data_IF_364602942599
#
_entry.id   IF_364602942599
#
_cell.length_a   1.000
_cell.length_b   1.000
_cell.length_c   1.000
_cell.angle_alpha   90.00
_cell.angle_beta   90.00
_cell.angle_gamma   90.00
#
_symmetry.space_group_name_H-M   'P 1'
#
loop_
_entity.id
_entity.type
_entity.pdbx_description
1 polymer ?
#
# COMPACT_ATOMS: atom_id res chain seq x y z
N UNK A 1 0.62 -9.33 -18.86
CA UNK A 1 0.45 -10.28 -18.24
C UNK A 1 -0.88 -9.96 -17.03
N UNK A 2 -1.50 -11.32 -16.71
CA UNK A 2 -2.44 -11.01 -16.03
C UNK A 2 -2.51 -10.42 -14.29
N UNK A 3 -2.56 -9.47 -13.56
CA UNK A 3 -2.56 -9.48 -11.95
C UNK A 3 -3.53 -10.56 -11.62
N UNK A 4 -3.40 -11.70 -10.39
CA UNK A 4 -4.34 -12.15 -9.61
C UNK A 4 -4.98 -11.26 -8.76
N UNK A 5 -6.12 -11.02 -8.39
CA UNK A 5 -6.86 -9.95 -7.36
C UNK A 5 -7.51 -11.05 -6.56
N UNK A 6 -7.45 -10.57 -5.10
CA UNK A 6 -8.07 -11.84 -4.32
C UNK A 6 -8.67 -10.62 -3.15
N UNK A 7 -9.98 -10.64 -3.10
CA UNK A 7 -11.00 -9.57 -2.29
C UNK A 7 -10.82 -10.83 -0.82
N UNK A 8 -10.72 -9.61 0.14
CA UNK A 8 -10.57 -10.03 1.70
C UNK A 8 -11.08 -11.45 2.38
N UNK A 9 -12.66 -10.99 1.40
CA UNK A 9 -13.63 -12.11 1.74
C UNK A 9 -13.10 -13.88 1.17
N UNK A 10 -12.14 -14.26 0.14
CA UNK A 10 -11.45 -15.14 -0.12
C UNK A 10 -9.84 -15.65 0.51
N UNK A 11 -9.71 -14.98 1.62
CA UNK A 11 -8.24 -15.01 2.10
C UNK A 11 -8.64 -15.48 3.61
N UNK A 12 -7.94 -15.62 4.53
CA UNK A 12 -7.68 -16.35 5.82
C UNK A 12 -6.83 -16.32 6.58
N UNK A 13 -6.77 -15.65 7.33
CA UNK A 13 -5.67 -15.61 8.44
C UNK A 13 -5.42 -16.71 9.71
N UNK A 14 -4.07 -17.39 9.52
CA UNK A 14 -3.79 -18.44 10.21
C UNK A 14 -2.37 -18.33 10.63
N UNK A 15 -2.18 -18.29 11.78
CA UNK A 15 -0.74 -18.42 12.52
C UNK A 15 0.06 -17.15 11.52
N UNK A 16 -0.45 -15.96 12.06
CA UNK A 16 0.16 -14.62 11.22
C UNK A 16 0.20 -14.89 9.52
N UNK A 17 -0.30 -15.96 8.97
CA UNK A 17 -0.11 -15.91 7.44
C UNK A 17 -1.42 -15.94 7.07
N UNK A 18 -1.50 -15.20 5.66
CA UNK A 18 -2.63 -15.06 4.93
C UNK A 18 -2.56 -16.74 3.94
N UNK A 19 -3.66 -17.59 4.25
CA UNK A 19 -3.67 -18.44 3.18
C UNK A 19 -4.65 -17.74 2.34
N UNK A 20 -3.63 -18.36 0.90
CA UNK A 20 -4.60 -17.67 -0.42
C UNK A 20 -4.61 -19.11 -1.38
N UNK A 21 -5.93 -19.15 -1.62
CA UNK A 21 -6.50 -19.89 -2.49
C UNK A 21 -6.27 -20.39 -4.03
N UNK A 22 -6.04 -21.68 -4.44
CA UNK A 22 -5.60 -21.61 -6.00
C UNK A 22 -7.01 -21.52 -6.57
N UNK A 23 -8.26 -22.35 -5.85
CA UNK A 23 -8.83 -22.49 -7.10
C UNK A 23 -9.06 -24.17 -6.85
N UNK A 24 -10.21 -25.12 -7.44
CA UNK A 24 -10.47 -26.05 -7.51
C UNK A 24 -9.92 -26.89 -8.41
N UNK A 25 -9.36 -26.36 -9.70
CA UNK A 25 -8.68 -27.07 -10.86
C UNK A 25 -7.19 -26.86 -10.68
N UNK A 26 -6.72 -25.88 -9.43
CA UNK A 26 -5.09 -25.98 -9.41
C UNK A 26 -5.41 -26.94 -8.29
N UNK A 27 -6.58 -27.27 -7.32
CA UNK A 27 -5.81 -28.10 -6.41
C UNK A 27 -6.19 -29.88 -6.55
N UNK A 28 -6.88 -29.72 -7.93
CA UNK A 28 -7.47 -30.85 -8.95
C UNK A 28 -6.06 -31.62 -9.54
N UNK A 29 -5.47 -30.62 -10.34
CA UNK A 29 -4.48 -31.12 -11.48
C UNK A 29 -2.85 -31.22 -10.38
N UNK A 30 -2.98 -30.13 -9.55
CA UNK A 30 -1.41 -30.45 -8.65
C UNK A 30 -1.46 -30.85 -7.39
N UNK A 31 -2.43 -31.12 -6.81
CA UNK A 31 -2.38 -31.44 -5.67
C UNK A 31 -2.53 -29.86 -4.73
N UNK A 32 -2.49 -28.81 -5.03
CA UNK A 32 -1.66 -27.89 -4.17
C UNK A 32 -3.30 -27.05 -4.03
N UNK A 33 -3.89 -26.72 -2.79
CA UNK A 33 -5.00 -26.62 -2.42
C UNK A 33 -5.25 -24.67 -2.00
N UNK A 34 -4.00 -24.58 -1.67
CA UNK A 34 -3.20 -23.10 -0.76
C UNK A 34 -2.11 -23.24 -1.10
N UNK A 35 -1.83 -21.60 -0.57
CA UNK A 35 -0.19 -21.06 -0.25
C UNK A 35 -0.30 -19.83 1.09
N UNK A 36 0.73 -19.88 1.64
CA UNK A 36 0.77 -18.83 2.63
C UNK A 36 1.49 -17.44 2.37
N UNK A 37 1.07 -16.58 2.99
CA UNK A 37 1.76 -15.24 2.73
C UNK A 37 2.20 -15.03 4.09
N UNK A 38 3.33 -14.20 4.76
CA UNK A 38 3.26 -13.70 5.81
C UNK A 38 2.27 -12.70 5.50
N UNK A 39 1.97 -12.01 6.70
CA UNK A 39 1.14 -10.34 6.72
C UNK A 39 2.52 -9.79 7.27
N UNK A 40 2.18 -8.69 6.62
CA UNK A 40 3.03 -7.51 7.07
C UNK A 40 2.84 -7.13 8.83
N UNK A 41 4.29 -6.57 9.44
CA UNK A 41 4.13 -6.32 11.08
C UNK A 41 2.92 -5.48 10.81
N UNK A 42 3.38 -4.00 10.19
CA UNK A 42 2.35 -2.83 10.41
C UNK A 42 1.28 -2.77 9.94
N UNK A 43 0.75 -4.24 9.17
CA UNK A 43 -0.88 -4.25 8.65
C UNK A 43 -2.19 -5.41 9.16
N UNK A 44 -2.58 -4.97 10.15
CA UNK A 44 -3.82 -5.74 10.64
C UNK A 44 -4.79 -6.28 9.84
N UNK A 45 -5.03 -7.60 9.60
CA UNK A 45 -5.65 -8.22 8.17
C UNK A 45 -7.25 -7.55 8.59
N UNK A 46 -8.15 -7.58 9.91
CA UNK A 46 -9.24 -6.68 9.59
C UNK A 46 -9.11 -5.38 8.56
N UNK A 47 -8.09 -5.05 8.46
CA UNK A 47 -7.82 -3.63 7.72
C UNK A 47 -7.63 -4.14 6.14
N UNK A 48 -7.29 -4.94 5.92
CA UNK A 48 -7.19 -5.36 4.50
C UNK A 48 -8.30 -5.76 3.31
N UNK A 49 -8.73 -5.22 2.31
CA UNK A 49 -9.45 -5.23 1.42
C UNK A 49 -8.92 -5.87 0.27
N UNK A 50 -7.54 -6.25 -0.33
CA UNK A 50 -7.35 -6.89 -1.65
C UNK A 50 -5.97 -7.14 -1.14
N UNK A 51 -5.24 -8.49 -1.46
CA UNK A 51 -4.35 -8.74 -2.14
C UNK A 51 -3.67 -9.06 -3.18
N UNK A 52 -2.83 -8.40 -3.98
CA UNK A 52 -3.12 -8.60 -5.35
C UNK A 52 -1.69 -9.30 -5.53
N UNK A 53 -1.27 -10.24 -6.36
CA UNK A 53 -0.37 -10.62 -7.05
C UNK A 53 0.56 -10.24 -8.68
N UNK A 54 1.32 -10.20 -8.50
CA UNK A 54 1.48 -8.91 -9.77
C UNK A 54 3.04 -9.61 -10.17
N UNK A 55 3.20 -10.05 -11.65
CA UNK A 55 4.17 -9.96 -12.16
C UNK A 55 5.35 -8.82 -12.42
N UNK A 56 6.59 -8.94 -11.68
CA UNK A 56 7.17 -7.61 -11.76
C UNK A 56 8.72 -7.50 -12.03
N UNK A 57 9.40 -7.54 -12.82
CA UNK A 57 10.82 -7.60 -13.00
C UNK A 57 11.67 -8.77 -13.04
N UNK A 58 10.73 -9.92 -13.54
CA UNK A 58 10.57 -11.41 -13.09
C UNK A 58 10.69 -12.10 -11.75
N UNK A 59 9.70 -11.26 -11.48
CA UNK A 59 9.49 -11.69 -9.37
C UNK A 59 8.09 -11.69 -9.31
N UNK A 60 7.50 -11.86 -8.45
CA UNK A 60 6.00 -11.68 -7.74
C UNK A 60 6.47 -10.35 -7.17
N UNK A 61 5.26 -9.82 -7.38
CA UNK A 61 5.09 -8.84 -6.27
C UNK A 61 3.95 -8.89 -5.43
N UNK A 62 3.83 -8.99 -4.22
CA UNK A 62 2.55 -8.96 -3.32
C UNK A 62 2.13 -7.54 -3.14
N UNK A 63 0.90 -7.10 -3.45
CA UNK A 63 0.24 -5.58 -2.75
C UNK A 63 -0.66 -6.29 -1.71
N UNK A 64 -0.68 -5.19 -1.01
CA UNK A 64 -1.74 -5.07 0.15
C UNK A 64 -2.76 -4.14 0.11
N UNK A 65 -3.82 -4.09 -0.54
CA UNK A 65 -4.64 -3.05 -0.65
C UNK A 65 -5.47 -3.04 1.23
N UNK A 66 -6.02 -1.72 1.77
CA UNK A 66 -6.12 -1.94 2.96
C UNK A 66 -7.19 -0.19 3.20
N UNK A 67 -7.92 -0.57 4.29
CA UNK A 67 -8.14 0.59 5.10
C UNK A 67 -7.23 1.36 5.75
N UNK A 68 -7.17 2.50 5.45
CA UNK A 68 -5.79 3.68 6.63
C UNK A 68 -6.64 4.55 6.94
N UNK A 69 -7.33 4.77 8.56
CA UNK A 69 -7.70 5.78 8.98
C UNK A 69 -6.59 7.43 8.92
N UNK A 70 -7.30 8.28 8.11
CA UNK A 70 -6.50 9.43 7.67
C UNK A 70 -6.66 9.92 8.48
N UNK A 71 -5.44 10.68 9.30
CA UNK A 71 -5.76 11.58 10.56
C UNK A 71 -6.23 12.78 9.75
N UNK A 72 -7.60 12.96 9.83
CA UNK A 72 -8.55 13.86 9.65
C UNK A 72 -8.40 15.34 9.88
N UNK A 73 -7.61 15.81 11.31
CA UNK A 73 -6.96 16.61 11.92
C UNK A 73 -5.84 16.71 12.38
N UNK A 74 -4.58 17.13 12.06
CA UNK A 74 -3.77 17.35 12.59
C UNK A 74 -4.03 18.18 13.69
N UNK A 75 -3.53 18.69 14.98
CA UNK A 75 -3.21 19.72 15.36
C UNK A 75 -2.20 20.93 14.87
N UNK A 76 -2.53 21.45 14.22
CA UNK A 76 -1.98 22.54 13.12
C UNK A 76 -2.07 24.14 13.79
N UNK A 77 -1.22 24.74 13.96
CA UNK A 77 -1.70 26.25 14.48
C UNK A 77 -1.69 26.76 12.74
N UNK A 78 -2.92 28.08 12.91
CA UNK A 78 -3.24 28.32 11.75
C UNK A 78 -2.65 29.66 11.53
N UNK A 79 -1.89 30.25 12.43
CA UNK A 79 -1.14 30.95 12.07
C UNK A 79 0.38 30.46 11.21
N UNK A 80 0.05 29.57 10.84
CA UNK A 80 1.57 28.86 10.56
C UNK A 80 1.26 28.31 9.13
N UNK A 81 1.41 29.21 7.92
CA UNK A 81 1.72 28.69 6.69
C UNK A 81 2.44 28.65 5.92
N UNK A 82 2.53 27.38 4.87
CA UNK A 82 3.34 27.06 4.01
C UNK A 82 2.90 26.82 2.64
N UNK A 83 3.34 28.20 1.61
CA UNK A 83 3.26 27.91 0.29
C UNK A 83 3.87 27.09 -0.66
N UNK A 84 3.43 26.38 -1.39
CA UNK A 84 3.95 25.38 -2.75
C UNK A 84 3.56 25.53 -3.67
N UNK A 85 4.83 26.10 -4.21
CA UNK A 85 4.93 26.30 -5.41
C UNK A 85 5.55 25.19 -6.23
N UNK A 86 5.03 25.28 -7.37
CA UNK A 86 5.70 24.19 -8.63
C UNK A 86 5.89 25.04 -9.82
N UNK A 87 7.25 25.16 -10.00
CA UNK A 87 7.57 26.43 -11.30
C UNK A 87 8.41 25.30 -12.29
N UNK A 88 8.61 26.36 -13.44
CA UNK A 88 9.09 25.74 -14.73
C UNK A 88 10.38 25.23 -14.60
N UNK A 89 11.32 25.88 -14.01
CA UNK A 89 12.98 25.38 -13.45
C UNK A 89 13.08 25.55 -12.10
N UNK A 90 12.08 24.77 -11.22
CA UNK A 90 12.85 24.14 -10.03
C UNK A 90 11.16 23.03 -10.01
N UNK A 91 11.45 21.52 -9.51
CA UNK A 91 10.49 20.99 -8.95
C UNK A 91 9.65 21.56 -7.65
N UNK A 92 10.10 22.16 -6.89
CA UNK A 92 8.94 22.89 -6.07
C UNK A 92 9.84 23.97 -5.54
N UNK A 93 9.09 25.15 -4.95
CA UNK A 93 9.62 26.25 -4.08
C UNK A 93 8.63 25.93 -2.71
N UNK A 94 9.28 26.21 -1.67
CA UNK A 94 8.32 26.09 -0.30
C UNK A 94 8.93 27.50 0.64
N UNK A 95 8.22 28.16 0.89
CA UNK A 95 8.10 29.22 1.78
C UNK A 95 7.02 29.33 2.59
N UNK A 96 7.70 29.30 3.82
CA UNK A 96 6.92 29.71 5.65
C UNK A 96 7.00 30.99 5.83
N UNK A 97 5.60 31.43 6.80
CA UNK A 97 5.58 32.79 7.28
C UNK A 97 6.68 32.68 8.34
N UNK A 98 7.09 31.67 8.82
CA UNK A 98 7.72 31.28 9.73
C UNK A 98 9.19 31.22 10.49
N UNK A 99 9.74 31.97 8.80
CA UNK A 99 11.07 31.99 8.47
C UNK A 99 11.80 31.05 8.08
N UNK A 100 11.55 29.25 7.84
CA UNK A 100 11.55 28.60 7.08
C UNK A 100 11.84 28.46 5.52
N UNK A 101 12.72 29.01 4.48
CA UNK A 101 11.84 28.56 2.99
C UNK A 101 13.43 27.71 2.86
N UNK A 102 12.87 27.25 1.78
CA UNK A 102 13.73 26.04 0.96
C UNK A 102 13.26 25.96 -0.15
N UNK A 103 14.50 25.98 -1.27
CA UNK A 103 14.35 25.96 -2.91
C UNK A 103 15.21 24.56 -3.18
N UNK A 104 14.43 23.61 -4.11
CA UNK A 104 15.20 22.70 -4.35
C UNK A 104 15.76 23.02 -6.13
N UNK A 105 17.10 23.49 -5.99
CA UNK A 105 17.35 23.61 -7.08
C UNK A 105 18.27 23.04 -7.31
N UNK A 106 18.25 21.79 -8.67
CA UNK A 106 19.48 20.98 -9.16
C UNK A 106 20.16 21.68 -9.67
#
# INVERSE_FOLDING_TARGET
>A
MATVSYPKQALKLKDNQIRVPLGNTCKRWFGVDSFLIPIPSNLAFYNLKELRILPRNRCFTQEFVYKKEVVVKPLLNQDDVLGIDHGLNNWLTCVSNVGTSADSRW
#
